data_IF_438304658019
#
_entry.id   IF_438304658019
#
_cell.length_a   1.000
_cell.length_b   1.000
_cell.length_c   1.000
_cell.angle_alpha   90.00
_cell.angle_beta   90.00
_cell.angle_gamma   90.00
#
_symmetry.space_group_name_H-M   'P 1'
#
loop_
_entity.id
_entity.type
_entity.pdbx_description
1 polymer ?
#
# COMPACT_ATOMS: atom_id res chain seq x y z
N UNK A 1 7.56 41.83 -18.20
CA UNK A 1 8.00 41.04 -17.31
C UNK A 1 7.52 39.62 -18.07
N UNK A 2 8.66 39.02 -18.16
CA UNK A 2 8.20 37.22 -18.24
C UNK A 2 8.08 37.21 -17.16
N UNK A 3 7.27 36.26 -16.50
CA UNK A 3 7.21 35.92 -14.81
C UNK A 3 7.54 34.17 -15.34
N UNK A 4 8.91 33.51 -14.93
CA UNK A 4 8.59 32.12 -14.48
C UNK A 4 8.42 31.73 -13.30
N UNK A 5 7.77 30.67 -12.91
CA UNK A 5 6.89 30.75 -11.34
C UNK A 5 6.97 29.29 -11.64
N UNK A 6 8.30 28.58 -10.96
CA UNK A 6 8.11 27.38 -10.57
C UNK A 6 7.06 26.69 -9.48
N UNK A 7 6.23 26.07 -9.94
CA UNK A 7 5.03 25.80 -8.30
C UNK A 7 4.72 24.32 -7.81
N UNK A 8 4.97 23.88 -7.07
CA UNK A 8 4.61 22.72 -6.76
C UNK A 8 3.72 22.05 -5.82
N UNK A 9 2.90 21.55 -6.68
CA UNK A 9 1.88 21.18 -5.64
C UNK A 9 1.22 20.10 -4.90
N UNK A 10 -0.03 20.16 -4.14
CA UNK A 10 -0.59 18.91 -3.20
C UNK A 10 -1.95 19.29 -3.47
N UNK A 11 -2.34 17.96 -3.18
CA UNK A 11 -4.19 18.13 -3.33
C UNK A 11 -4.37 18.60 -2.22
N UNK A 12 -5.15 19.83 -1.94
CA UNK A 12 -6.11 20.51 -0.91
C UNK A 12 -6.66 19.20 -0.31
N UNK A 13 -7.00 18.97 0.95
CA UNK A 13 -7.79 20.28 2.00
C UNK A 13 -7.37 19.60 3.62
N UNK A 14 -7.57 21.00 4.54
CA UNK A 14 -7.52 20.90 5.68
C UNK A 14 -8.25 22.19 6.23
N UNK A 15 -9.30 21.91 6.21
CA UNK A 15 -10.23 23.18 7.36
C UNK A 15 -11.16 22.50 8.09
N UNK A 16 -11.82 22.42 9.71
CA UNK A 16 -12.07 22.07 10.36
C UNK A 16 -13.49 22.47 10.28
N UNK A 17 -14.53 21.79 10.22
CA UNK A 17 -15.96 22.22 10.89
C UNK A 17 -16.52 21.17 12.21
N UNK A 18 -16.91 22.18 12.79
CA UNK A 18 -16.89 22.31 14.13
C UNK A 18 -18.92 21.61 13.67
N UNK A 19 -19.51 20.44 13.43
CA UNK A 19 -20.73 19.97 13.69
C UNK A 19 -21.50 20.45 15.47
N UNK A 20 -22.20 20.57 15.40
CA UNK A 20 -23.37 20.48 16.32
C UNK A 20 -24.21 19.24 16.50
N UNK A 21 -23.69 18.67 17.50
CA UNK A 21 -24.78 17.49 17.55
C UNK A 21 -26.13 17.68 18.19
N UNK A 22 -26.82 17.88 17.54
CA UNK A 22 -28.49 18.12 17.69
C UNK A 22 -28.63 16.87 18.25
N UNK A 23 -28.47 16.09 19.94
CA UNK A 23 -29.27 14.85 20.33
C UNK A 23 -30.73 15.48 19.83
N UNK A 24 -31.00 14.02 19.41
CA UNK A 24 -33.15 13.98 19.27
C UNK A 24 -33.42 12.83 20.48
N UNK A 25 -33.59 12.79 21.45
CA UNK A 25 -34.08 11.79 22.46
C UNK A 25 -35.62 12.17 22.41
N UNK A 26 -35.93 10.31 21.41
CA UNK A 26 -37.13 9.73 21.76
C UNK A 26 -37.10 9.00 22.97
N UNK A 27 -37.48 8.85 23.65
CA UNK A 27 -38.01 8.41 24.90
C UNK A 27 -39.34 7.57 24.66
N UNK A 28 -39.80 6.22 24.28
CA UNK A 28 -40.77 5.45 24.23
C UNK A 28 -40.62 4.73 25.60
N UNK A 29 -42.03 4.80 26.23
CA UNK A 29 -41.29 3.83 27.58
C UNK A 29 -41.88 2.87 27.26
N UNK A 30 -41.62 1.56 28.34
CA UNK A 30 -41.72 -0.15 28.62
C UNK A 30 -43.41 -0.21 28.30
N UNK A 31 -43.50 -1.28 27.86
CA UNK A 31 -44.48 -2.48 29.06
C UNK A 31 -43.81 -3.51 28.70
N UNK A 32 -43.83 -4.56 29.81
CA UNK A 32 -43.09 -5.75 29.56
C UNK A 32 -44.10 -6.81 29.80
N UNK A 33 -43.32 -8.07 29.03
CA UNK A 33 -44.19 -9.66 30.14
C UNK A 33 -42.68 -10.50 29.87
N UNK A 34 -42.74 -10.88 30.90
CA UNK A 34 -42.17 -12.14 31.37
C UNK A 34 -42.31 -13.26 30.58
N UNK A 35 -41.77 -14.02 29.83
CA UNK A 35 -41.74 -15.63 29.72
C UNK A 35 -40.59 -16.31 29.54
N UNK A 36 -40.56 -17.17 30.99
CA UNK A 36 -39.37 -18.13 30.96
C UNK A 36 -39.67 -19.52 30.14
N UNK A 37 -38.59 -19.84 29.50
CA UNK A 37 -38.50 -21.38 29.53
C UNK A 37 -37.38 -21.47 28.85
N UNK A 38 -36.34 -22.43 29.49
CA UNK A 38 -35.68 -23.55 29.88
C UNK A 38 -35.12 -24.29 28.61
N UNK A 39 -33.89 -24.59 27.55
CA UNK A 39 -33.44 -25.66 27.39
C UNK A 39 -32.18 -25.65 26.40
N UNK A 40 -31.18 -26.02 26.74
CA UNK A 40 -30.11 -26.88 25.97
C UNK A 40 -29.38 -25.80 25.44
N UNK A 41 -28.14 -25.43 26.16
CA UNK A 41 -26.92 -25.11 25.65
C UNK A 41 -25.89 -26.22 25.68
N UNK A 42 -26.51 -26.73 24.07
CA UNK A 42 -25.93 -27.07 23.03
C UNK A 42 -24.56 -26.61 22.65
N UNK A 43 -23.51 -26.91 22.83
CA UNK A 43 -21.92 -26.08 22.79
C UNK A 43 -22.18 -26.07 21.06
N UNK A 44 -22.23 -24.94 20.34
CA UNK A 44 -22.06 -24.27 19.18
C UNK A 44 -21.12 -24.87 18.66
N UNK A 45 -20.76 -25.52 17.64
CA UNK A 45 -19.33 -25.86 16.83
C UNK A 45 -18.31 -25.13 16.48
N UNK A 46 -17.60 -24.84 16.48
CA UNK A 46 -16.20 -23.54 16.24
C UNK A 46 -16.78 -23.06 15.05
N UNK A 47 -17.04 -21.86 14.79
CA UNK A 47 -17.50 -20.55 13.66
C UNK A 47 -16.06 -20.64 12.81
N UNK A 48 -16.06 -21.24 11.25
CA UNK A 48 -15.43 -20.66 10.53
C UNK A 48 -15.17 -19.58 10.07
N UNK A 49 -14.44 -18.61 10.00
CA UNK A 49 -13.74 -17.40 10.02
C UNK A 49 -12.98 -17.28 8.86
N UNK A 50 -12.44 -15.96 8.32
CA UNK A 50 -12.65 -15.23 7.19
C UNK A 50 -13.44 -15.94 6.27
N UNK A 51 -14.31 -14.77 5.31
CA UNK A 51 -15.43 -15.65 4.40
C UNK A 51 -15.52 -16.96 4.14
N UNK A 52 -15.76 -17.65 4.80
CA UNK A 52 -15.29 -19.72 4.47
C UNK A 52 -13.92 -19.53 4.40
N UNK A 53 -13.35 -18.98 5.37
CA UNK A 53 -12.00 -19.41 5.56
C UNK A 53 -11.76 -20.98 6.93
N UNK A 54 -10.47 -21.09 7.08
CA UNK A 54 -10.32 -21.47 8.33
C UNK A 54 -9.26 -21.24 8.99
N UNK A 55 -8.88 -21.14 10.52
CA UNK A 55 -7.90 -21.05 11.15
C UNK A 55 -6.66 -21.34 10.32
N UNK A 56 -5.51 -20.55 10.44
CA UNK A 56 -4.20 -21.41 10.14
C UNK A 56 -3.39 -21.71 11.28
N UNK A 57 -2.62 -22.88 11.16
CA UNK A 57 -2.61 -23.75 12.33
C UNK A 57 -1.00 -22.71 12.72
N UNK A 58 -0.49 -22.97 13.99
CA UNK A 58 0.67 -22.27 13.65
C UNK A 58 1.88 -22.11 13.42
N UNK A 59 2.57 -21.56 12.83
CA UNK A 59 3.77 -21.51 11.90
C UNK A 59 3.43 -21.94 10.46
N UNK A 60 1.86 -22.14 10.35
CA UNK A 60 2.10 -21.81 8.53
C UNK A 60 2.47 -21.62 7.52
N UNK A 61 2.63 -19.98 8.13
CA UNK A 61 2.88 -18.93 7.09
C UNK A 61 3.82 -17.83 7.85
N UNK A 62 4.85 -18.26 8.38
CA UNK A 62 5.75 -17.25 8.79
C UNK A 62 6.31 -16.10 8.71
N UNK A 63 5.96 -15.68 7.09
CA UNK A 63 6.17 -14.30 6.14
C UNK A 63 5.11 -13.62 6.70
N UNK A 64 4.34 -13.82 7.58
CA UNK A 64 2.86 -13.23 7.15
C UNK A 64 2.93 -12.35 8.20
N UNK A 65 3.02 -10.88 8.19
CA UNK A 65 3.36 -9.83 9.24
C UNK A 65 2.12 -9.25 9.36
N UNK A 66 1.93 -8.41 10.39
CA UNK A 66 0.72 -7.62 10.98
C UNK A 66 1.51 -6.18 10.84
N UNK A 67 0.98 -5.24 9.86
CA UNK A 67 1.46 -3.42 10.29
C UNK A 67 0.64 -3.17 11.22
N UNK A 68 0.95 -2.38 12.10
CA UNK A 68 0.66 -2.12 13.55
C UNK A 68 0.97 -0.74 13.75
N UNK A 69 0.36 -0.12 14.48
CA UNK A 69 0.01 1.54 15.03
C UNK A 69 1.13 1.19 16.00
N UNK A 70 2.02 2.26 16.05
CA UNK A 70 2.92 2.46 17.14
C UNK A 70 2.74 2.82 18.31
N UNK A 71 2.09 3.55 18.51
CA UNK A 71 1.55 4.59 19.59
C UNK A 71 0.41 3.88 20.28
N UNK A 72 0.27 2.32 19.57
CA UNK A 72 -1.02 1.24 20.59
C UNK A 72 0.03 0.08 20.99
N UNK A 73 -0.04 0.08 22.65
CA UNK A 73 0.87 -1.45 22.75
C UNK A 73 -0.36 -2.00 22.84
N UNK A 74 -1.36 -2.52 22.75
CA UNK A 74 -2.44 -3.83 22.49
C UNK A 74 -1.96 -4.05 21.04
N UNK A 75 -1.59 -5.09 20.51
CA UNK A 75 -1.17 -5.42 19.13
C UNK A 75 -2.45 -5.46 18.56
N UNK A 76 -3.70 -6.64 19.26
CA UNK A 76 -5.46 -6.53 19.03
C UNK A 76 -5.68 -5.48 18.04
N UNK A 77 -5.77 -3.90 18.57
CA UNK A 77 -6.19 -3.00 18.54
C UNK A 77 -5.10 -2.28 17.83
N UNK A 78 -4.04 -2.19 17.51
CA UNK A 78 -2.93 -1.86 16.74
C UNK A 78 -2.84 -1.94 15.12
N UNK A 79 -3.22 -3.18 15.36
CA UNK A 79 -3.16 -4.01 13.50
C UNK A 79 -4.44 -3.13 12.78
N UNK A 80 -3.53 -2.78 11.49
CA UNK A 80 -3.92 -1.60 10.68
C UNK A 80 -3.81 -2.49 9.33
N UNK A 81 -3.35 -3.13 9.26
CA UNK A 81 -3.20 -4.04 7.63
C UNK A 81 -2.03 -5.20 7.69
N UNK A 82 -2.11 -6.38 7.04
CA UNK A 82 -1.24 -7.15 6.27
C UNK A 82 -0.37 -7.03 5.92
N UNK A 83 0.94 -7.87 5.84
CA UNK A 83 2.01 -7.58 4.90
C UNK A 83 2.84 -8.96 5.11
N UNK A 84 3.92 -8.51 3.73
CA UNK A 84 4.49 -10.28 3.93
C UNK A 84 6.38 -9.65 4.06
N UNK A 85 7.26 -11.03 4.86
CA UNK A 85 8.53 -10.62 5.15
C UNK A 85 9.08 -11.36 3.50
N UNK A 86 9.78 -10.21 3.09
CA UNK A 86 10.27 -10.74 1.68
C UNK A 86 11.72 -10.90 1.77
N UNK A 87 12.14 -9.96 2.92
CA UNK A 87 14.15 -10.11 3.32
C UNK A 87 13.76 -10.46 4.21
N UNK A 88 14.87 -10.19 5.26
CA UNK A 88 15.11 -10.62 6.75
C UNK A 88 14.53 -9.33 7.06
N UNK A 89 14.80 -7.90 6.49
CA UNK A 89 14.59 -6.75 7.01
C UNK A 89 13.51 -5.96 6.09
N UNK A 90 12.61 -6.63 4.92
CA UNK A 90 12.20 -5.86 4.03
C UNK A 90 10.29 -6.63 4.00
N UNK A 91 9.68 -5.85 4.36
CA UNK A 91 8.56 -6.13 4.63
C UNK A 91 7.82 -5.83 2.86
N UNK A 92 6.80 -6.36 2.47
CA UNK A 92 5.93 -5.99 0.86
C UNK A 92 4.39 -5.85 1.55
N UNK A 93 4.33 -4.35 1.47
CA UNK A 93 2.20 -4.80 2.10
C UNK A 93 1.77 -3.45 0.60
N UNK A 94 0.80 -2.88 0.66
CA UNK A 94 -0.06 -2.16 -0.04
C UNK A 94 0.03 -0.55 -0.03
N UNK A 95 0.21 0.41 -0.88
CA UNK A 95 0.21 1.72 -0.92
C UNK A 95 -0.75 2.14 0.32
N UNK A 96 -2.08 1.89 -0.32
CA UNK A 96 -3.24 2.60 0.48
C UNK A 96 -3.13 2.28 1.97
N UNK A 97 -2.17 1.47 2.55
CA UNK A 97 -1.87 0.88 3.88
C UNK A 97 -0.77 2.19 4.70
N UNK A 98 -0.10 3.01 3.53
CA UNK A 98 1.09 3.51 4.09
C UNK A 98 0.79 4.93 3.84
N UNK A 99 0.07 5.12 2.46
CA UNK A 99 0.43 6.60 2.02
C UNK A 99 0.16 7.89 2.37
N UNK A 100 0.05 7.57 4.17
CA UNK A 100 -0.92 8.76 4.95
C UNK A 100 0.46 8.67 6.16
N UNK A 101 1.22 7.62 6.26
CA UNK A 101 1.61 7.62 7.57
C UNK A 101 3.49 7.90 7.05
N UNK A 102 4.09 8.41 8.46
CA UNK A 102 5.61 8.54 8.74
C UNK A 102 6.02 6.54 8.82
N UNK A 103 7.31 6.66 8.90
CA UNK A 103 7.84 5.66 8.95
C UNK A 103 7.90 5.15 11.05
N UNK A 104 7.81 6.54 11.31
CA UNK A 104 7.37 6.14 13.13
C UNK A 104 6.22 5.61 13.82
N UNK A 105 5.71 5.93 12.88
CA UNK A 105 3.83 5.74 13.04
C UNK A 105 3.56 3.82 12.72
N UNK A 106 4.65 3.47 12.27
CA UNK A 106 4.84 2.05 11.98
C UNK A 106 5.43 1.12 12.55
N UNK A 107 5.05 0.26 13.12
CA UNK A 107 5.67 -1.23 13.60
C UNK A 107 4.67 -2.41 12.58
N UNK A 108 6.24 -3.49 12.85
CA UNK A 108 5.66 -4.62 12.22
C UNK A 108 5.44 -5.82 13.21
N UNK A 109 4.24 -6.29 13.19
CA UNK A 109 4.54 -7.80 14.17
C UNK A 109 4.60 -8.49 13.09
N UNK A 110 5.74 -9.28 13.73
CA UNK A 110 6.10 -11.03 13.00
C UNK A 110 6.17 -12.53 13.84
N UNK A 111 6.16 -12.96 13.42
CA UNK A 111 5.59 -14.73 14.00
C UNK A 111 4.62 -14.80 14.74
N UNK A 112 3.77 -13.88 14.53
CA UNK A 112 2.34 -14.39 15.54
C UNK A 112 1.46 -15.25 14.73
N UNK A 113 0.64 -15.94 15.65
CA UNK A 113 -0.59 -17.16 15.40
C UNK A 113 -1.80 -15.82 16.02
N UNK A 114 -1.55 -15.53 17.19
CA UNK A 114 -2.87 -14.51 17.59
C UNK A 114 -2.42 -13.35 17.69
N UNK A 115 -2.96 -11.78 17.29
CA UNK A 115 -3.18 -10.52 17.52
C UNK A 115 -2.10 -9.99 19.10
N UNK A 116 -3.23 -10.64 20.04
CA UNK A 116 -3.32 -10.34 21.05
C UNK A 116 -1.73 -11.08 21.66
N UNK A 117 -1.41 -12.08 21.45
CA UNK A 117 0.06 -13.18 21.73
C UNK A 117 0.85 -11.69 21.78
N UNK A 118 2.29 -12.05 22.88
CA UNK A 118 3.32 -11.36 23.14
C UNK A 118 4.71 -12.08 22.73
N UNK A 119 4.52 -13.21 21.67
CA UNK A 119 5.31 -14.15 21.76
C UNK A 119 6.05 -14.13 20.07
N UNK A 120 5.28 -13.05 19.17
CA UNK A 120 6.00 -12.35 18.19
C UNK A 120 7.21 -11.35 18.49
N UNK A 121 7.71 -10.81 16.97
CA UNK A 121 8.52 -9.55 17.65
C UNK A 121 7.85 -8.44 16.48
N UNK A 122 8.13 -7.80 17.61
CA UNK A 122 7.90 -6.21 16.85
C UNK A 122 8.43 -5.29 17.08
N UNK A 123 8.89 -4.70 15.69
CA UNK A 123 9.89 -4.09 14.96
C UNK A 123 9.68 -2.87 14.59
N UNK A 124 10.39 -1.64 14.78
CA UNK A 124 10.16 -0.66 14.20
C UNK A 124 10.57 -0.84 12.75
N UNK A 125 9.65 0.38 11.82
CA UNK A 125 10.04 0.84 10.22
C UNK A 125 11.14 1.96 10.93
N UNK A 126 11.83 1.86 9.77
CA UNK A 126 13.03 2.96 9.45
C UNK A 126 12.50 3.67 8.06
N UNK A 127 11.71 3.14 7.27
CA UNK A 127 11.71 3.69 5.95
C UNK A 127 10.34 3.32 4.86
N UNK A 128 9.59 3.73 4.73
CA UNK A 128 8.55 3.78 4.04
C UNK A 128 8.50 4.20 2.46
N UNK A 129 8.48 2.64 1.42
CA UNK A 129 8.23 3.16 0.17
C UNK A 129 7.58 3.53 -0.51
N UNK A 130 6.29 3.85 -0.57
CA UNK A 130 5.14 3.39 -1.55
C UNK A 130 5.56 3.46 -3.06
N UNK A 131 4.98 3.15 -4.09
CA UNK A 131 5.42 2.78 -5.06
C UNK A 131 4.89 4.31 -5.63
N UNK A 132 5.95 4.67 -6.35
CA UNK A 132 5.65 6.31 -6.98
C UNK A 132 4.57 6.50 -7.71
N UNK A 133 3.89 5.39 -8.71
CA UNK A 133 2.72 5.70 -9.35
C UNK A 133 1.76 5.20 -9.08
N UNK A 134 1.69 4.98 -7.88
CA UNK A 134 0.35 4.98 -6.89
C UNK A 134 -0.76 5.49 -7.41
N UNK A 135 -1.93 5.14 -7.21
CA UNK A 135 -3.22 6.09 -7.94
C UNK A 135 -4.19 5.96 -6.36
N UNK A 136 -4.37 6.78 -5.51
CA UNK A 136 -5.14 6.53 -4.67
C UNK A 136 -6.76 6.56 -4.84
N UNK A 137 -7.03 7.07 -5.76
CA UNK A 137 -8.60 6.34 -6.24
C UNK A 137 -8.74 5.35 -6.95
N UNK A 138 -7.93 5.06 -8.11
CA UNK A 138 -8.28 3.86 -8.47
C UNK A 138 -7.64 2.93 -7.80
N UNK A 139 -6.78 2.85 -7.12
CA UNK A 139 -5.47 1.85 -6.01
C UNK A 139 -4.87 1.12 -7.20
N UNK A 140 -4.19 1.46 -8.26
CA UNK A 140 -3.82 1.66 -9.42
C UNK A 140 -2.13 1.59 -8.83
N UNK A 141 -1.27 0.80 -9.26
CA UNK A 141 -0.05 0.56 -8.43
C UNK A 141 0.37 0.41 -6.91
N UNK A 142 -1.11 -0.01 -6.33
CA UNK A 142 -1.15 -0.05 -4.73
C UNK A 142 -0.31 -1.13 -3.85
N UNK A 143 1.18 -0.88 -3.95
CA UNK A 143 2.16 -1.28 -3.23
C UNK A 143 3.45 -0.69 -2.59
N UNK A 144 3.46 -1.09 -1.31
CA UNK A 144 5.00 0.09 -1.06
C UNK A 144 5.58 -1.57 -0.28
N UNK A 145 6.67 -0.39 0.40
CA UNK A 145 8.15 -1.41 1.11
C UNK A 145 7.94 -0.86 1.99
N UNK A 146 8.24 -1.84 3.08
CA UNK A 146 9.35 -1.13 4.65
C UNK A 146 10.53 -1.64 4.34
N UNK A 147 11.37 -1.12 5.71
CA UNK A 147 12.39 -1.47 5.86
C UNK A 147 11.94 -1.56 7.63
N UNK A 148 13.00 -2.72 7.90
CA UNK A 148 13.34 -2.61 9.16
C UNK A 148 14.25 -2.39 10.33
N UNK A 149 13.66 -1.63 10.94
CA UNK A 149 15.24 -1.30 11.60
C UNK A 149 15.71 -2.33 12.49
N UNK A 150 15.73 -3.68 11.95
CA UNK A 150 16.27 -4.75 12.70
C UNK A 150 15.99 -6.10 11.82
N UNK A 151 16.97 -7.08 11.76
CA UNK A 151 16.33 -8.30 11.02
C UNK A 151 15.33 -9.21 11.94
N UNK A 152 14.02 -9.45 11.30
CA UNK A 152 13.10 -10.23 11.85
C UNK A 152 13.80 -11.77 11.48
N UNK A 153 13.31 -13.09 13.04
CA UNK A 153 13.70 -13.89 13.06
C UNK A 153 13.05 -14.63 12.39
N UNK A 154 12.13 -14.59 11.37
CA UNK A 154 10.94 -15.48 11.05
C UNK A 154 11.78 -15.85 9.15
N UNK A 155 11.36 -16.99 8.73
CA UNK A 155 11.45 -16.97 7.24
C UNK A 155 10.81 -16.03 6.32
N UNK A 156 11.29 -16.31 5.48
CA UNK A 156 10.91 -15.33 4.35
C UNK A 156 10.13 -15.98 3.07
N UNK A 157 9.27 -15.29 2.04
CA UNK A 157 8.74 -16.34 1.12
C UNK A 157 9.26 -15.21 -0.40
N UNK A 158 9.17 -15.75 -1.13
CA UNK A 158 9.69 -15.59 -2.58
C UNK A 158 9.01 -14.67 -3.48
N UNK A 159 9.29 -14.17 -3.88
CA UNK A 159 7.90 -13.11 -5.09
C UNK A 159 7.57 -14.17 -6.20
N UNK A 160 6.60 -14.09 -6.43
CA UNK A 160 6.45 -15.10 -8.01
C UNK A 160 6.92 -13.67 -9.14
N UNK A 161 8.22 -14.15 -10.20
CA UNK A 161 8.60 -13.37 -11.48
C UNK A 161 8.20 -14.27 -12.57
N UNK A 162 7.28 -14.93 -12.47
CA UNK A 162 7.10 -15.60 -13.80
C UNK A 162 6.42 -14.69 -14.87
N UNK A 163 6.32 -15.08 -16.27
CA UNK A 163 5.96 -14.31 -17.50
C UNK A 163 4.58 -13.25 -16.87
N UNK A 164 4.86 -11.76 -17.15
CA UNK A 164 3.79 -10.81 -17.18
C UNK A 164 2.87 -11.06 -18.29
N UNK A 165 2.79 -12.01 -19.06
CA UNK A 165 1.40 -12.28 -19.59
C UNK A 165 0.25 -12.55 -18.76
N UNK A 166 -0.94 -12.19 -18.65
CA UNK A 166 -1.89 -11.71 -18.12
C UNK A 166 -2.32 -13.42 -17.42
N UNK A 167 -2.02 -14.18 -18.41
CA UNK A 167 -2.96 -15.71 -17.97
C UNK A 167 -1.90 -16.49 -17.26
N UNK A 168 -0.73 -16.13 -17.28
CA UNK A 168 0.26 -17.25 -16.77
C UNK A 168 -0.01 -17.76 -15.28
N UNK A 169 -0.70 -16.54 -14.49
CA UNK A 169 -0.71 -17.04 -13.12
C UNK A 169 -1.80 -17.77 -12.95
N UNK A 170 -2.51 -18.43 -13.88
CA UNK A 170 -3.89 -19.31 -13.77
C UNK A 170 -3.54 -20.69 -14.17
N UNK A 171 -2.07 -20.68 -14.40
CA UNK A 171 -1.69 -21.86 -14.11
C UNK A 171 -1.64 -22.50 -12.86
N UNK A 172 -1.77 -21.61 -11.43
CA UNK A 172 -1.56 -21.67 -10.41
C UNK A 172 -3.24 -22.49 -9.30
N UNK A 173 -3.75 -22.41 -10.56
CA UNK A 173 -5.59 -22.55 -10.31
C UNK A 173 -6.11 -21.89 -9.19
N UNK A 174 -5.87 -21.63 -8.37
CA UNK A 174 -5.63 -21.70 -6.52
C UNK A 174 -4.43 -20.66 -6.18
N UNK A 175 -4.95 -19.60 -5.61
CA UNK A 175 -4.23 -19.08 -4.31
C UNK A 175 -4.93 -19.02 -2.86
N UNK A 176 -3.84 -18.72 -1.99
CA UNK A 176 -4.45 -18.18 -0.28
C UNK A 176 -3.89 -17.43 0.13
N UNK A 177 -5.23 -16.24 0.50
CA UNK A 177 -5.07 -15.42 0.59
C UNK A 177 -5.03 -15.66 2.54
N UNK A 178 -4.26 -15.15 3.36
CA UNK A 178 -3.72 -15.20 4.90
C UNK A 178 -4.11 -13.88 5.38
N UNK A 179 -4.49 -13.99 6.61
CA UNK A 179 -4.79 -12.79 6.93
C UNK A 179 -5.48 -12.64 8.71
N UNK A 180 -5.89 -11.37 9.27
CA UNK A 180 -6.59 -11.26 10.56
C UNK A 180 -7.67 -10.84 10.15
N UNK A 181 -8.38 -10.43 8.70
CA UNK A 181 -9.54 -9.43 8.50
C UNK A 181 -10.44 -10.15 8.85
N UNK A 182 -11.34 -9.37 8.36
CA UNK A 182 -12.68 -9.55 9.03
C UNK A 182 -14.18 -10.24 8.57
N UNK A 183 -14.68 -10.64 8.95
CA UNK A 183 -15.99 -11.85 8.78
C UNK A 183 -16.99 -10.90 7.88
N UNK A 184 -16.82 -9.90 7.13
CA UNK A 184 -17.67 -8.85 6.72
C UNK A 184 -18.86 -8.46 7.70
N UNK A 185 -18.22 -7.73 8.51
CA UNK A 185 -18.37 -7.00 9.57
C UNK A 185 -17.33 -5.52 9.34
N UNK A 186 -17.50 -4.28 9.87
CA UNK A 186 -16.85 -2.91 9.98
C UNK A 186 -15.91 -3.23 10.98
N UNK A 187 -16.32 -3.75 12.35
CA UNK A 187 -15.95 -3.72 13.51
C UNK A 187 -14.86 -4.33 14.50
N UNK A 188 -14.77 -5.95 14.01
CA UNK A 188 -13.10 -7.03 14.14
C UNK A 188 -12.95 -7.48 13.60
N UNK A 189 -11.74 -7.59 13.25
CA UNK A 189 -10.90 -8.35 12.47
C UNK A 189 -10.95 -9.99 13.37
N UNK A 190 -10.04 -10.99 13.17
CA UNK A 190 -10.09 -12.05 13.90
C UNK A 190 -8.67 -11.99 14.78
N UNK A 191 -9.11 -12.37 15.92
CA UNK A 191 -7.30 -12.63 16.42
C UNK A 191 -6.61 -13.69 16.05
N UNK A 192 -7.41 -14.31 15.96
CA UNK A 192 -6.37 -15.65 15.23
C UNK A 192 -6.17 -15.99 13.55
N UNK A 193 -5.09 -16.00 13.71
CA UNK A 193 -4.63 -15.85 11.98
C UNK A 193 -5.11 -16.75 11.36
N UNK A 194 -5.73 -16.62 10.26
CA UNK A 194 -6.57 -17.45 8.89
C UNK A 194 -6.03 -17.55 7.57
N UNK A 195 -6.42 -18.42 6.88
CA UNK A 195 -6.55 -18.69 5.76
C UNK A 195 -7.91 -19.05 5.09
N UNK A 196 -7.82 -18.66 3.27
CA UNK A 196 -8.75 -18.89 2.53
C UNK A 196 -7.87 -19.42 1.29
N UNK A 197 -8.61 -20.60 0.74
CA UNK A 197 -7.78 -21.10 -0.71
C UNK A 197 -8.98 -21.03 -1.47
N UNK A 198 -8.94 -19.79 -3.17
CA UNK A 198 -9.91 -19.44 -4.36
C UNK A 198 -9.02 -19.60 -4.98
N UNK A 199 -10.48 -19.78 -6.03
CA UNK A 199 -9.48 -19.73 -7.11
C UNK A 199 -9.38 -18.15 -7.82
N UNK A 200 -7.78 -18.42 -8.91
CA UNK A 200 -7.29 -17.16 -9.40
C UNK A 200 -8.79 -17.46 -10.62
N UNK A 201 -8.68 -15.56 -11.01
CA UNK A 201 -9.76 -15.32 -11.92
C UNK A 201 -9.09 -15.11 -12.90
N UNK A 202 -9.68 -15.02 -14.40
CA UNK A 202 -8.97 -14.07 -15.65
C UNK A 202 -9.72 -13.31 -15.34
N UNK A 203 -8.76 -12.32 -16.30
CA UNK A 203 -8.57 -10.75 -16.20
C UNK A 203 -10.16 -10.64 -16.88
N UNK A 204 -10.37 -10.84 -18.19
CA UNK A 204 -11.75 -10.25 -18.31
C UNK A 204 -12.59 -10.49 -17.93
N UNK A 205 -12.97 -11.90 -16.90
CA UNK A 205 -14.23 -11.94 -15.85
C UNK A 205 -13.79 -11.33 -14.92
N UNK A 206 -13.09 -10.69 -14.21
CA UNK A 206 -12.75 -10.17 -13.25
C UNK A 206 -13.14 -8.39 -13.61
N UNK A 207 -12.76 -8.06 -14.52
CA UNK A 207 -12.96 -6.71 -15.06
C UNK A 207 -14.52 -6.37 -15.38
N UNK A 208 -15.33 -7.62 -15.66
CA UNK A 208 -16.62 -7.52 -16.48
C UNK A 208 -17.27 -7.81 -14.81
N UNK A 209 -16.84 -8.26 -14.25
CA UNK A 209 -17.38 -8.36 -12.71
C UNK A 209 -17.78 -6.99 -12.00
N UNK A 210 -16.77 -5.91 -12.26
CA UNK A 210 -16.45 -4.66 -11.95
C UNK A 210 -16.80 -3.51 -12.53
N UNK A 211 -16.87 -4.03 -14.03
CA UNK A 211 -17.24 -2.88 -15.18
C UNK A 211 -18.30 -1.37 -15.01
N UNK A 212 -18.79 -1.54 -13.66
CA UNK A 212 -19.95 -0.55 -13.06
C UNK A 212 -19.21 0.14 -11.75
N UNK A 213 -18.03 -0.08 -11.39
CA UNK A 213 -17.50 0.43 -10.19
C UNK A 213 -15.98 0.99 -11.16
N UNK A 214 -14.79 0.49 -11.22
CA UNK A 214 -13.75 0.88 -11.55
C UNK A 214 -13.18 -0.54 -12.49
N UNK A 215 -12.16 0.62 -13.38
CA UNK A 215 -11.28 -0.52 -14.33
C UNK A 215 -10.50 -1.31 -13.34
N UNK A 216 -10.47 -2.40 -13.87
CA UNK A 216 -9.61 -3.62 -13.17
C UNK A 216 -8.18 -3.72 -14.38
N UNK A 217 -7.16 -2.94 -13.89
CA UNK A 217 -6.32 -2.82 -14.76
C UNK A 217 -4.93 -3.95 -15.06
N UNK A 218 -3.91 -4.24 -16.06
CA UNK A 218 -3.07 -5.01 -15.63
C UNK A 218 -2.38 -5.96 -15.30
N UNK A 219 -2.03 -4.13 -13.94
CA UNK A 219 -1.47 -4.23 -12.69
C UNK A 219 -1.96 -5.08 -11.34
N UNK A 220 -3.42 -5.33 -12.05
CA UNK A 220 -3.76 -6.04 -10.93
C UNK A 220 -4.24 -7.65 -11.38
N UNK A 221 -4.79 -8.39 -10.23
CA UNK A 221 -5.30 -9.69 -10.72
C UNK A 221 -6.02 -9.88 -9.27
N UNK A 222 -7.01 -10.83 -10.04
CA UNK A 222 -8.42 -11.19 -9.23
C UNK A 222 -8.66 -12.81 -8.78
N UNK A 223 -8.86 -12.89 -7.41
CA UNK A 223 -9.56 -14.25 -6.68
C UNK A 223 -11.07 -14.31 -6.63
N UNK A 224 -11.38 -15.73 -6.33
CA UNK A 224 -13.13 -15.68 -5.97
C UNK A 224 -14.05 -16.24 -6.83
N UNK A 225 -15.04 -16.07 -6.14
CA UNK A 225 -16.65 -17.25 -6.85
C UNK A 225 -16.99 -16.03 -7.21
N UNK A 226 -17.83 -16.45 -8.48
CA UNK A 226 -19.09 -15.73 -9.22
C UNK A 226 -20.12 -15.53 -7.77
N UNK A 227 -20.70 -16.65 -7.19
CA UNK A 227 -21.50 -16.63 -6.30
C UNK A 227 -20.92 -15.57 -4.72
N UNK A 228 -19.76 -14.75 -4.75
CA UNK A 228 -18.63 -14.64 -3.88
C UNK A 228 -18.91 -15.70 -2.77
N UNK A 229 -18.59 -15.05 -0.69
CA UNK A 229 -19.09 -16.17 0.20
C UNK A 229 -17.58 -16.60 0.36
N UNK A 230 -16.38 -16.46 -0.42
CA UNK A 230 -14.97 -16.61 -0.17
C UNK A 230 -14.08 -15.46 -0.64
N UNK A 231 -13.08 -14.92 0.23
CA UNK A 231 -12.36 -13.98 0.07
C UNK A 231 -11.70 -12.90 1.15
N UNK A 232 -11.00 -12.18 0.69
CA UNK A 232 -10.41 -10.82 1.32
C UNK A 232 -11.27 -10.05 1.99
N UNK A 233 -11.25 -9.53 3.05
CA UNK A 233 -11.94 -8.76 3.90
C UNK A 233 -11.24 -7.60 4.72
N UNK A 234 -11.81 -6.55 5.47
CA UNK A 234 -11.54 -5.69 6.36
C UNK A 234 -10.00 -6.10 7.16
N UNK A 235 -9.42 -5.51 6.96
CA UNK A 235 -7.84 -5.64 7.52
C UNK A 235 -7.14 -6.98 7.10
N UNK A 236 -7.55 -7.46 6.24
CA UNK A 236 -6.68 -8.62 5.34
C UNK A 236 -5.52 -7.22 3.71
N UNK A 237 -6.17 -6.22 4.18
CA UNK A 237 -5.56 -5.22 3.35
C UNK A 237 -3.45 -5.33 3.40
N UNK A 238 -3.21 -5.15 2.49
CA UNK A 238 -1.79 -5.30 2.18
C UNK A 238 -1.02 -6.65 2.37
N UNK A 239 -1.96 -7.59 3.11
CA UNK A 239 -1.47 -9.00 2.93
C UNK A 239 -1.72 -9.49 1.80
N UNK A 240 -0.69 -11.04 1.89
CA UNK A 240 -0.41 -11.82 0.74
C UNK A 240 -1.38 -12.27 0.12
N UNK A 241 -1.20 -12.96 -1.24
CA UNK A 241 -2.25 -13.85 -1.98
C UNK A 241 -0.89 -14.91 -2.31
N UNK A 242 -1.03 -15.87 -2.06
CA UNK A 242 0.32 -16.83 -2.20
C UNK A 242 -0.49 -18.14 -3.01
N UNK A 243 0.32 -18.53 -3.75
CA UNK A 243 0.60 -20.08 -4.62
C UNK A 243 1.42 -21.14 -4.27
N UNK A 244 1.15 -22.20 -4.71
CA UNK A 244 2.19 -23.39 -4.26
C UNK A 244 3.01 -23.64 -5.42
N UNK A 245 4.59 -23.59 -5.75
CA UNK A 245 4.63 -23.76 -6.95
C UNK A 245 5.23 -24.87 -6.79
N UNK A 246 4.46 -26.22 -8.11
CA UNK A 246 5.10 -27.65 -8.02
C UNK A 246 6.32 -27.79 -8.64
N UNK A 247 6.98 -26.77 -9.09
CA UNK A 247 8.31 -27.12 -9.65
C UNK A 247 9.28 -26.44 -9.05
N UNK A 248 9.53 -25.00 -8.45
CA UNK A 248 10.27 -25.18 -7.14
C UNK A 248 9.54 -25.92 -5.28
N UNK A 249 8.79 -26.81 -5.49
CA UNK A 249 8.24 -27.18 -4.52
C UNK A 249 8.08 -26.05 -3.13
N UNK A 250 7.99 -24.65 -3.21
CA UNK A 250 7.83 -23.61 -2.35
C UNK A 250 6.71 -22.69 -2.98
N UNK A 251 6.03 -21.90 -1.68
CA UNK A 251 5.58 -21.21 -1.55
C UNK A 251 6.27 -19.41 -2.28
N UNK A 252 5.05 -19.02 -2.96
CA UNK A 252 5.72 -17.58 -3.92
C UNK A 252 4.10 -16.80 -3.44
N UNK A 253 4.57 -15.34 -3.31
CA UNK A 253 3.25 -14.52 -3.35
C UNK A 253 2.88 -14.11 -4.85
N UNK A 254 2.03 -13.79 -5.57
CA UNK A 254 1.61 -13.94 -6.62
C UNK A 254 0.62 -12.14 -6.33
N UNK A 255 0.32 -11.92 -5.41
CA UNK A 255 -0.96 -10.44 -4.94
C UNK A 255 -0.71 -10.33 -3.47
N UNK A 256 -0.98 -8.55 -3.71
CA UNK A 256 -1.24 -8.06 -2.62
C UNK A 256 -2.46 -7.47 -2.46
N UNK A 257 -3.05 -8.27 -1.11
CA UNK A 257 -4.87 -7.78 -0.89
C UNK A 257 -4.87 -6.17 -1.23
N UNK A 258 -5.34 -5.71 -2.15
CA UNK A 258 -5.92 -3.77 -2.64
C UNK A 258 -7.40 -3.75 -2.07
N UNK A 259 -8.30 -4.49 -2.79
CA UNK A 259 -9.85 -4.12 -3.09
C UNK A 259 -10.58 -5.27 -3.00
N UNK A 260 -11.92 -4.73 -2.75
CA UNK A 260 -13.06 -5.71 -3.40
C UNK A 260 -14.63 -4.94 -2.54
N UNK A 261 -15.71 -5.65 -3.33
CA UNK A 261 -16.85 -4.94 -2.72
C UNK A 261 -17.25 -4.75 -1.20
N UNK A 262 -17.61 -3.67 -1.13
CA UNK A 262 -18.06 -3.43 0.11
C UNK A 262 -19.10 -4.55 1.04
N UNK A 263 -18.34 -4.87 2.10
CA UNK A 263 -19.23 -6.44 2.72
C UNK A 263 -18.72 -7.90 2.60
N UNK A 264 -18.13 -7.43 1.72
CA UNK A 264 -16.71 -8.96 1.19
C UNK A 264 -17.83 -10.09 1.30
N UNK A 265 -19.29 -10.54 1.45
CA UNK A 265 -20.06 -11.26 0.98
C UNK A 265 -21.13 -11.61 -0.07
N UNK A 266 -20.91 -10.81 -0.88
CA UNK A 266 -21.86 -10.12 -1.77
C UNK A 266 -21.50 -11.27 -3.16
N UNK A 267 -22.92 -11.35 -4.07
CA UNK A 267 -22.66 -11.75 -5.16
C UNK A 267 -21.76 -11.07 -6.25
N UNK A 268 -20.93 -11.91 -7.20
CA UNK A 268 -19.74 -11.17 -7.76
C UNK A 268 -18.67 -10.18 -7.05
N UNK A 269 -19.00 -10.87 -5.75
CA UNK A 269 -17.23 -9.86 -4.71
C UNK A 269 -16.02 -10.71 -4.81
N UNK A 270 -15.37 -10.57 -6.23
CA UNK A 270 -14.11 -10.95 -6.65
C UNK A 270 -13.83 -10.39 -5.55
N UNK A 271 -12.22 -10.82 -4.79
CA UNK A 271 -11.07 -9.88 -4.23
C UNK A 271 -10.09 -9.66 -4.92
N UNK A 272 -9.90 -8.56 -5.48
CA UNK A 272 -8.87 -7.51 -5.95
C UNK A 272 -7.35 -7.27 -5.33
N UNK A 273 -6.14 -7.98 -6.37
CA UNK A 273 -4.95 -7.87 -5.64
C UNK A 273 -4.01 -6.50 -6.70
N UNK A 274 -3.22 -6.39 -6.23
CA UNK A 274 -1.83 -5.71 -7.08
C UNK A 274 -1.16 -6.83 -7.18
N UNK A 275 -0.99 -6.67 -8.16
CA UNK A 275 -0.46 -8.15 -8.96
C UNK A 275 1.59 -8.21 -8.73
N UNK A 276 1.64 -9.02 -8.32
CA UNK A 276 3.51 -9.00 -7.91
C UNK A 276 4.60 -8.98 -8.85
N UNK A 277 3.95 -9.54 -10.08
CA UNK A 277 4.58 -9.98 -10.89
C UNK A 277 5.12 -8.73 -12.21
N UNK A 278 4.10 -7.64 -12.00
CA UNK A 278 4.32 -6.37 -12.34
C UNK A 278 5.04 -5.65 -12.15
N UNK A 279 5.84 -6.02 -11.11
CA UNK A 279 6.62 -4.95 -9.36
C UNK A 279 7.93 -5.31 -9.41
N UNK A 280 8.04 -6.43 -9.53
CA UNK A 280 9.69 -7.17 -9.13
C UNK A 280 10.78 -6.73 -9.74
N UNK A 281 10.56 -5.51 -10.42
CA UNK A 281 11.89 -4.95 -10.89
C UNK A 281 11.78 -3.76 -10.03
N UNK A 282 10.89 -2.83 -9.97
CA UNK A 282 11.09 -1.87 -8.78
C UNK A 282 11.17 -2.53 -7.54
N UNK A 283 10.60 -3.55 -6.92
CA UNK A 283 10.84 -3.84 -5.65
C UNK A 283 12.40 -4.79 -5.82
N UNK A 284 12.87 -5.34 -6.76
CA UNK A 284 14.61 -5.52 -6.80
C UNK A 284 15.57 -4.19 -7.52
N UNK A 285 15.02 -3.45 -7.84
CA UNK A 285 15.70 -1.87 -7.46
C UNK A 285 15.49 -1.00 -6.01
N UNK A 286 14.81 -0.93 -5.28
CA UNK A 286 14.80 -0.79 -4.33
C UNK A 286 15.79 -1.76 -2.80
N UNK A 287 15.57 -2.56 -3.17
CA UNK A 287 16.17 -3.70 -1.97
C UNK A 287 17.41 -3.71 -2.62
N UNK A 288 17.89 -3.56 -3.43
CA UNK A 288 19.57 -2.68 -3.98
C UNK A 288 19.58 -2.17 -2.93
N UNK A 289 19.23 -0.82 -3.71
CA UNK A 289 19.22 0.62 -2.99
C UNK A 289 18.05 1.72 -3.00
N UNK A 290 17.51 2.01 -2.21
CA UNK A 290 16.10 2.18 -1.83
C UNK A 290 16.01 3.63 -2.48
N UNK A 291 17.74 4.75 -2.63
CA UNK A 291 17.60 5.79 -3.03
C UNK A 291 17.97 5.60 -4.28
N UNK A 292 17.69 4.73 -5.08
CA UNK A 292 17.97 4.11 -6.64
C UNK A 292 16.75 5.04 -7.48
N UNK A 293 16.82 5.73 -8.29
CA UNK A 293 15.98 6.29 -9.38
C UNK A 293 14.95 4.90 -9.75
N UNK A 294 15.68 3.71 -10.08
CA UNK A 294 14.54 3.24 -10.46
C UNK A 294 13.36 3.05 -9.17
N UNK A 295 14.01 2.95 -7.83
CA UNK A 295 13.07 2.81 -6.87
C UNK A 295 12.51 4.10 -6.18
N UNK A 296 13.14 4.85 -6.48
CA UNK A 296 11.91 6.00 -6.06
C UNK A 296 11.31 7.01 -7.53
N UNK A 297 11.82 6.63 -8.34
CA UNK A 297 11.20 7.17 -9.66
C UNK A 297 11.29 8.35 -9.66
N UNK A 298 12.84 8.89 -9.60
CA UNK A 298 12.84 10.67 -9.89
C UNK A 298 11.92 11.07 -11.16
N UNK A 299 11.63 12.39 -11.29
CA UNK A 299 10.84 12.63 -12.20
C UNK A 299 11.34 13.10 -13.49
N UNK A 300 10.57 13.53 -14.44
CA UNK A 300 11.41 13.37 -15.58
C UNK A 300 12.39 14.26 -16.35
N UNK A 301 12.57 15.09 -15.30
CA UNK A 301 14.24 15.48 -14.88
C UNK A 301 15.41 15.43 -14.87
N UNK A 302 15.33 13.59 -14.11
CA UNK A 302 16.23 13.01 -13.00
C UNK A 302 17.44 12.93 -13.62
N UNK A 303 18.00 13.36 -14.64
CA UNK A 303 19.39 13.15 -14.69
C UNK A 303 19.99 14.96 -14.65
N UNK A 304 19.21 15.96 -13.76
CA UNK A 304 20.38 17.15 -14.06
C UNK A 304 21.15 17.44 -13.14
N UNK A 305 21.10 16.11 -11.99
CA UNK A 305 22.56 16.27 -11.38
C UNK A 305 23.70 17.06 -11.50
N UNK A 306 23.88 17.33 -13.04
CA UNK A 306 25.07 17.98 -13.49
C UNK A 306 24.80 19.03 -14.61
N UNK A 307 25.28 20.54 -14.65
CA UNK A 307 25.82 21.58 -15.86
C UNK A 307 25.33 20.48 -17.08
N UNK A 308 25.76 19.04 -17.22
CA UNK A 308 26.46 18.71 -18.60
C UNK A 308 24.85 18.17 -18.96
N UNK A 309 23.90 18.05 -17.96
CA UNK A 309 22.85 17.26 -18.32
C UNK A 309 21.67 18.52 -18.03
N UNK A 310 22.04 19.55 -17.69
CA UNK A 310 20.93 20.77 -16.96
C UNK A 310 19.71 20.68 -18.63
N UNK A 311 18.60 20.56 -17.54
CA UNK A 311 17.25 21.07 -18.67
C UNK A 311 16.75 21.89 -18.52
N UNK A 312 16.27 22.57 -20.17
CA UNK A 312 16.02 23.51 -20.94
C UNK A 312 14.62 24.40 -20.10
N UNK A 313 14.95 25.42 -19.43
CA UNK A 313 13.55 26.15 -19.23
C UNK A 313 13.36 27.22 -20.20
N UNK A 314 12.15 27.30 -20.28
CA UNK A 314 11.20 28.47 -21.32
C UNK A 314 11.73 29.86 -20.03
N UNK A 315 11.50 30.60 -20.65
CA UNK A 315 11.61 32.45 -20.27
C UNK A 315 10.62 33.01 -20.94
N UNK A 316 9.24 31.92 -20.35
CA UNK A 316 7.89 32.52 -21.23
C UNK A 316 7.08 33.05 -19.92
N UNK A 317 6.84 31.98 -18.96
CA UNK A 317 6.41 32.42 -17.84
C UNK A 317 5.82 31.29 -17.68
N UNK A 318 5.90 30.29 -18.04
CA UNK A 318 5.28 28.72 -17.53
C UNK A 318 5.79 28.02 -16.40
N UNK A 319 5.07 27.76 -15.43
CA UNK A 319 5.77 26.84 -14.67
C UNK A 319 5.88 25.48 -14.50
N UNK A 320 6.89 25.20 -13.78
CA UNK A 320 7.46 23.71 -14.05
C UNK A 320 7.17 23.42 -12.70
N UNK A 321 7.21 22.26 -12.40
CA UNK A 321 7.12 21.52 -11.04
C UNK A 321 8.05 20.26 -11.04
N UNK A 322 9.12 20.29 -10.28
CA UNK A 322 10.47 19.21 -10.17
C UNK A 322 10.79 18.70 -8.47
N UNK A 323 11.03 17.46 -8.63
CA UNK A 323 11.54 17.24 -6.94
C UNK A 323 12.58 17.14 -7.15
N UNK A 324 13.39 17.32 -5.43
CA UNK A 324 14.59 16.82 -5.24
C UNK A 324 14.72 15.58 -4.77
N UNK A 325 14.90 14.55 -5.82
CA UNK A 325 14.93 13.07 -5.75
C UNK A 325 15.28 12.60 -4.81
N UNK A 326 16.69 13.25 -4.63
CA UNK A 326 17.24 12.26 -2.74
C UNK A 326 18.05 13.80 -2.22
N UNK A 327 18.47 13.02 -0.57
CA UNK A 327 18.92 14.13 0.24
C UNK A 327 20.47 14.71 -0.47
N UNK A 328 20.81 15.70 -0.74
CA UNK A 328 21.94 16.05 -1.32
C UNK A 328 22.07 16.10 -3.28
N UNK A 329 20.60 16.28 -3.49
CA UNK A 329 20.24 15.95 -4.94
C UNK A 329 20.44 17.85 -5.36
N UNK A 330 20.93 18.31 -6.68
CA UNK A 330 21.19 19.31 -6.71
C UNK A 330 20.91 19.61 -8.66
N UNK A 331 19.69 19.97 -8.67
CA UNK A 331 19.07 20.46 -10.04
C UNK A 331 19.99 21.32 -11.18
N UNK A 332 20.22 21.07 -12.10
CA UNK A 332 20.80 22.38 -13.04
C UNK A 332 19.86 22.10 -14.18
N UNK A 333 19.80 23.83 -14.46
CA UNK A 333 18.77 24.28 -15.22
C UNK A 333 19.33 25.26 -15.82
N UNK A 334 19.27 25.14 -17.30
CA UNK A 334 19.70 26.25 -18.56
C UNK A 334 18.55 27.00 -19.27
N UNK A 335 18.99 28.98 -19.45
CA UNK A 335 18.07 29.60 -20.30
C UNK A 335 19.04 30.27 -20.71
N UNK A 336 17.91 30.57 -21.95
CA UNK A 336 18.87 31.52 -22.70
C UNK A 336 18.15 33.35 -22.36
N UNK A 337 18.93 34.29 -22.10
CA UNK A 337 19.09 35.03 -21.91
C UNK A 337 19.50 36.02 -22.36
N UNK A 338 18.50 37.57 -22.58
CA UNK A 338 18.93 38.53 -24.07
C UNK A 338 19.54 39.71 -22.95
N UNK A 339 20.44 39.97 -23.86
CA UNK A 339 20.80 41.49 -23.40
C UNK A 339 20.12 42.99 -23.00
N UNK A 340 20.26 43.16 -21.66
CA UNK A 340 19.62 44.40 -21.29
C UNK A 340 17.57 44.38 -20.96
N UNK A 341 17.65 42.60 -21.21
CA UNK A 341 16.23 42.02 -20.46
C UNK A 341 16.49 41.74 -18.71
N UNK A 342 15.68 42.27 -17.99
CA UNK A 342 15.23 41.78 -16.31
C UNK A 342 14.41 40.29 -16.37
N UNK A 343 15.52 39.06 -15.77
CA UNK A 343 14.55 38.23 -15.42
C UNK A 343 14.54 38.29 -14.21
N UNK A 344 13.39 36.87 -14.05
CA UNK A 344 12.74 36.75 -12.16
C UNK A 344 12.89 35.33 -12.45
N UNK A 345 13.34 35.05 -11.65
CA UNK A 345 13.87 33.73 -11.08
C UNK A 345 12.90 33.27 -9.39
N UNK A 346 11.77 32.39 -9.38
CA UNK A 346 11.37 32.32 -8.47
C UNK A 346 11.21 30.61 -8.02
N UNK A 347 11.25 30.44 -7.13
CA UNK A 347 11.32 28.79 -6.30
C UNK A 347 10.13 29.37 -5.38
N UNK A 348 9.63 28.11 -5.08
CA UNK A 348 8.36 28.21 -4.13
C UNK A 348 7.92 26.77 -3.48
N UNK A 349 8.46 26.61 -1.96
CA UNK A 349 8.31 25.37 -1.47
C UNK A 349 7.15 25.49 -0.74
N UNK A 350 6.57 23.77 -0.58
CA UNK A 350 5.43 24.13 0.28
C UNK A 350 5.50 23.26 1.62
N UNK A 351 6.96 23.07 1.80
CA UNK A 351 7.56 22.50 3.10
C UNK A 351 7.90 23.46 3.68
N UNK A 352 7.77 23.78 5.39
CA UNK A 352 7.89 24.43 5.90
C UNK A 352 9.16 24.52 6.78
N UNK A 353 10.00 23.35 6.15
CA UNK A 353 11.61 23.74 6.34
C UNK A 353 12.43 23.39 5.15
N UNK A 354 12.05 23.33 4.31
CA UNK A 354 12.99 23.39 3.15
C UNK A 354 13.23 24.95 2.86
N UNK A 355 14.28 25.19 2.46
CA UNK A 355 14.42 26.51 2.04
C UNK A 355 15.09 25.71 0.23
N UNK A 356 14.78 26.52 -0.82
CA UNK A 356 16.05 26.19 -2.15
C UNK A 356 16.58 27.14 -1.81
N UNK A 357 17.85 27.11 -2.65
CA UNK A 357 18.76 27.66 -2.89
C UNK A 357 19.15 27.70 -4.17
N UNK A 358 19.64 29.16 -4.86
CA UNK A 358 19.70 29.35 -5.80
C UNK A 358 21.09 29.70 -6.23
N UNK A 359 21.92 29.51 -6.93
CA UNK A 359 23.33 29.97 -7.72
C UNK A 359 23.11 30.40 -9.16
N UNK A 360 23.60 31.14 -9.58
CA UNK A 360 23.40 31.75 -11.22
C UNK A 360 25.08 31.62 -11.72
N UNK A 361 25.41 31.18 -12.68
CA UNK A 361 26.66 31.00 -13.37
C UNK A 361 26.44 31.38 -14.95
N UNK A 362 27.10 31.84 -15.40
CA UNK A 362 27.64 31.95 -17.00
C UNK A 362 27.65 31.26 -17.65
N UNK A 363 27.82 30.91 -19.23
CA UNK A 363 27.87 30.53 -19.57
C UNK A 363 28.02 28.99 -19.96
N UNK A 364 29.66 29.40 -18.93
CA UNK A 364 30.50 28.22 -19.04
C UNK A 364 30.26 26.69 -17.60
N UNK A 365 29.25 27.41 -16.68
CA UNK A 365 28.44 27.11 -16.04
C UNK A 365 29.44 26.65 -14.69
N UNK A 366 30.18 27.66 -14.17
CA UNK A 366 31.36 27.83 -13.40
C UNK A 366 31.88 28.87 -12.80
N UNK A 367 31.60 30.33 -13.78
CA UNK A 367 31.84 31.53 -13.35
C UNK A 367 30.50 32.07 -12.67
N UNK A 368 29.99 32.43 -10.84
CA UNK A 368 29.40 32.58 -10.51
C UNK A 368 29.02 34.66 -11.34
N UNK A 369 27.85 34.67 -11.25
CA UNK A 369 27.11 36.18 -12.32
C UNK A 369 26.91 36.86 -10.51
#
# INVERSE_FOLDING_TARGET
MNRTSLQLFRPLWGKSFAILMLALVISIGMNGASRAQNSDVTQMPDSPDIVGGTVAEPGSWPWQVSLVDADIEDNYYAHLCGGTLIADDWVLTAAHCVERREAEEIEVLVGQQRLSDTTGERIAVDEVIAHPNYQPVTTDFDIALLHLSSNAQQPTVALYRGDTAIESELAFLRGTIIGWGSQGGYLSGSDRLRQVSVPLVSHETCNKAFAHLEAVTNSMLCTGYEKGGKGSCYGDSGGPLVVWDEGLQDWQQVGIVNWGRPGCQGVESYSVFARVAVYTQWVDACLEDSRSADCLMGDEYEADDSRTTANEISVDGASQEHNFHHEQDIDWFKFSAEKGVSYLIDTDSPLLLTDTLLWLYDQDGTTPL
#
